data_IF_827494302672
#
_entry.id   IF_827494302672
#
_cell.length_a   1.000
_cell.length_b   1.000
_cell.length_c   1.000
_cell.angle_alpha   90.00
_cell.angle_beta   90.00
_cell.angle_gamma   90.00
#
_symmetry.space_group_name_H-M   'P 1'
#
loop_
_entity.id
_entity.type
_entity.pdbx_description
1 polymer ?
#
# COMPACT_ATOMS: atom_id res chain seq x y z
N UNK A 1 17.08 -7.61 32.20
CA UNK A 1 15.60 -6.62 32.40
C UNK A 1 15.89 -5.65 31.63
N UNK A 2 15.42 -5.91 30.31
CA UNK A 2 16.05 -4.93 29.59
C UNK A 2 14.72 -3.93 29.17
N UNK A 3 13.58 -4.56 30.45
CA UNK A 3 12.44 -3.98 29.72
C UNK A 3 11.91 -2.33 30.34
N UNK A 4 12.93 -1.42 30.58
CA UNK A 4 12.73 -0.33 31.16
C UNK A 4 13.81 0.87 30.51
N UNK A 5 14.71 0.51 29.56
CA UNK A 5 15.46 1.70 29.17
C UNK A 5 14.61 2.36 27.68
N UNK A 6 13.38 2.27 27.36
CA UNK A 6 13.00 2.90 26.20
C UNK A 6 11.79 3.70 26.41
N UNK A 7 11.75 4.10 28.10
CA UNK A 7 10.33 4.84 28.17
C UNK A 7 11.13 6.60 28.65
N UNK A 8 11.93 7.08 27.83
CA UNK A 8 12.47 8.94 27.99
C UNK A 8 13.06 8.91 26.78
N UNK A 9 12.41 8.77 25.82
CA UNK A 9 11.80 10.30 24.77
C UNK A 9 11.67 11.32 25.37
N UNK A 10 12.16 11.99 25.90
CA UNK A 10 12.22 13.38 25.99
C UNK A 10 10.66 14.15 24.70
N UNK A 11 10.24 13.92 24.98
CA UNK A 11 8.84 14.53 24.00
C UNK A 11 9.20 16.09 24.03
N UNK A 12 9.98 16.46 23.39
CA UNK A 12 10.01 17.65 22.79
C UNK A 12 8.66 18.11 22.49
N UNK A 13 7.92 19.29 23.01
CA UNK A 13 6.40 20.00 22.38
C UNK A 13 6.21 19.60 21.04
N UNK A 14 5.33 18.98 20.56
CA UNK A 14 5.66 19.51 19.33
C UNK A 14 5.34 21.15 18.79
N UNK A 15 6.22 21.32 17.79
CA UNK A 15 5.77 22.46 17.44
C UNK A 15 4.78 22.93 17.10
N UNK A 16 4.24 24.22 17.30
CA UNK A 16 3.20 25.11 17.06
C UNK A 16 2.81 24.73 15.63
N UNK A 17 1.49 23.87 15.57
CA UNK A 17 1.52 23.83 13.88
C UNK A 17 1.12 25.17 12.93
N UNK A 18 0.54 25.88 13.77
CA UNK A 18 0.64 27.37 12.95
C UNK A 18 2.52 27.75 12.34
N UNK A 19 3.15 27.14 13.19
CA UNK A 19 4.15 27.79 12.48
C UNK A 19 4.70 27.08 10.98
N UNK A 20 4.11 25.94 10.88
CA UNK A 20 4.38 25.60 9.38
C UNK A 20 3.54 25.92 8.16
N UNK A 21 3.02 27.36 8.24
CA UNK A 21 2.41 27.86 7.07
C UNK A 21 1.62 27.22 6.60
N UNK A 22 0.96 25.95 6.60
CA UNK A 22 0.27 25.21 6.17
C UNK A 22 -1.01 25.53 6.18
N UNK A 23 -2.07 26.39 5.49
CA UNK A 23 -3.60 26.26 5.82
C UNK A 23 -4.38 25.89 5.00
N UNK A 24 -3.84 24.78 3.80
CA UNK A 24 -5.27 23.42 3.72
C UNK A 24 -4.13 22.21 3.63
N UNK A 25 -4.86 21.67 4.14
CA UNK A 25 -4.44 19.59 3.66
C UNK A 25 -5.66 19.41 2.78
N UNK A 26 -4.99 18.93 1.59
CA UNK A 26 -6.24 17.83 0.73
C UNK A 26 -5.29 16.53 1.24
N UNK A 27 -6.34 15.60 1.02
CA UNK A 27 -6.19 14.10 1.40
C UNK A 27 -7.01 13.57 0.32
N UNK A 28 -6.19 13.09 -1.08
CA UNK A 28 -6.66 12.01 -2.33
C UNK A 28 -5.98 10.76 -1.66
N UNK A 29 -7.67 10.17 -1.47
CA UNK A 29 -7.11 8.63 -0.83
C UNK A 29 -7.50 7.99 -2.23
N UNK A 30 -6.40 7.08 -2.78
CA UNK A 30 -6.45 6.14 -3.66
C UNK A 30 -6.89 4.99 -3.14
N UNK A 31 -7.27 3.78 -4.41
CA UNK A 31 -7.36 2.61 -3.94
C UNK A 31 -6.98 0.96 -4.92
N UNK A 32 -6.43 0.39 -4.29
CA UNK A 32 -5.87 -0.41 -4.33
C UNK A 32 -4.96 -0.93 -5.43
N UNK A 33 -3.72 -0.20 -5.14
CA UNK A 33 -2.57 0.45 -5.77
C UNK A 33 -1.13 0.16 -4.84
N UNK A 34 -0.20 -0.70 -5.34
CA UNK A 34 0.72 -1.00 -4.22
C UNK A 34 1.78 0.18 -4.92
N UNK A 35 3.08 0.01 -3.87
CA UNK A 35 3.55 0.96 -4.79
C UNK A 35 4.90 0.67 -5.31
N UNK A 36 5.03 -0.35 -5.68
CA UNK A 36 6.00 -1.53 -6.99
C UNK A 36 5.01 -1.01 -7.84
N UNK A 37 3.41 -1.08 -7.69
CA UNK A 37 2.88 -1.15 -9.06
C UNK A 37 2.51 0.10 -10.03
N UNK A 38 2.98 1.29 -9.40
CA UNK A 38 3.05 2.38 -9.45
C UNK A 38 4.48 3.45 -9.79
N UNK A 39 5.29 3.25 -8.73
CA UNK A 39 6.52 3.62 -8.12
C UNK A 39 7.67 3.49 -8.13
N UNK A 40 7.84 1.40 -8.31
CA UNK A 40 8.84 1.01 -8.21
C UNK A 40 10.17 1.08 -9.07
N UNK A 41 9.84 2.07 -10.06
CA UNK A 41 10.52 2.45 -10.98
C UNK A 41 11.29 3.85 -10.42
N UNK A 42 10.41 4.64 -9.30
CA UNK A 42 11.39 5.85 -9.32
C UNK A 42 13.02 5.63 -8.44
N UNK A 43 13.74 6.54 -9.04
CA UNK A 43 15.04 6.43 -8.33
C UNK A 43 15.21 6.81 -7.70
N UNK A 44 16.03 5.94 -6.36
CA UNK A 44 16.33 6.04 -5.03
C UNK A 44 15.26 5.47 -3.79
N UNK A 45 14.04 5.00 -4.57
CA UNK A 45 12.76 4.63 -3.74
C UNK A 45 13.20 3.19 -3.60
N UNK A 46 12.66 2.68 -1.83
CA UNK A 46 12.79 1.55 -1.87
C UNK A 46 12.07 0.74 -2.09
N UNK A 47 11.98 0.22 -3.42
CA UNK A 47 10.70 -0.64 -3.94
C UNK A 47 11.66 -1.16 -5.27
N UNK A 48 10.95 -2.41 -5.80
CA UNK A 48 11.33 -3.29 -6.69
C UNK A 48 10.41 -3.69 -7.43
N UNK A 49 9.85 -3.29 -8.62
CA UNK A 49 8.86 -4.21 -9.37
C UNK A 49 8.98 -5.01 -10.38
N UNK A 50 10.71 -4.50 -11.20
CA UNK A 50 10.77 -5.25 -12.52
C UNK A 50 12.32 -6.13 -12.01
N UNK A 51 12.27 -7.00 -12.90
CA UNK A 51 13.48 -8.66 -13.22
C UNK A 51 12.93 -9.25 -11.66
N UNK A 52 11.54 -9.03 -11.23
CA UNK A 52 11.38 -10.43 -10.44
C UNK A 52 10.72 -11.62 -11.11
N UNK A 53 10.62 -12.76 -10.54
CA UNK A 53 10.04 -14.45 -11.36
C UNK A 53 8.82 -14.74 -9.72
N UNK A 54 7.68 -14.89 -9.83
CA UNK A 54 6.63 -15.29 -8.78
C UNK A 54 6.32 -16.61 -9.38
N UNK A 55 5.97 -17.42 -8.61
CA UNK A 55 5.60 -18.99 -9.13
C UNK A 55 3.83 -19.32 -8.68
N UNK A 56 3.12 -19.52 -9.10
CA UNK A 56 1.80 -19.80 -9.38
C UNK A 56 1.58 -20.95 -8.86
N UNK A 57 0.11 -21.00 -8.46
CA UNK A 57 -0.28 -22.82 -7.78
C UNK A 57 0.11 -23.67 -8.51
N UNK A 58 0.45 -23.91 -9.80
CA UNK A 58 0.39 -24.98 -10.25
C UNK A 58 2.34 -25.04 -10.47
N UNK A 59 2.74 -24.57 -9.68
CA UNK A 59 4.74 -24.42 -9.67
C UNK A 59 5.00 -23.70 -10.90
N UNK A 60 4.68 -23.42 -11.92
CA UNK A 60 4.61 -22.10 -13.30
C UNK A 60 5.62 -20.63 -12.24
N UNK A 61 6.38 -20.69 -13.24
CA UNK A 61 7.10 -19.12 -13.13
C UNK A 61 7.06 -18.55 -13.75
N UNK A 62 6.28 -17.23 -13.30
CA UNK A 62 5.99 -16.27 -14.21
C UNK A 62 6.50 -14.73 -13.87
N UNK A 63 6.92 -13.84 -14.96
CA UNK A 63 8.30 -13.00 -14.62
C UNK A 63 7.13 -11.34 -14.18
N UNK A 64 7.48 -10.69 -13.48
CA UNK A 64 6.85 -9.25 -13.61
C UNK A 64 7.01 -8.52 -14.83
N UNK A 65 6.03 -7.81 -15.06
CA UNK A 65 5.94 -7.12 -16.48
C UNK A 65 5.03 -5.52 -16.39
N UNK A 66 5.24 -5.08 -17.76
CA UNK A 66 4.42 -3.95 -17.87
C UNK A 66 3.22 -4.18 -17.86
N UNK A 67 2.56 -3.41 -17.56
CA UNK A 67 0.54 -3.78 -17.73
C UNK A 67 0.41 -2.83 -18.58
N UNK A 68 1.21 -1.44 -19.47
CA UNK A 68 0.28 -0.77 -20.25
C UNK A 68 0.48 -1.44 -21.70
N UNK A 69 -0.47 -1.20 -22.48
CA UNK A 69 -1.56 -0.02 -22.58
C UNK A 69 -2.72 -0.35 -21.67
N UNK A 70 -2.88 -1.46 -20.82
CA UNK A 70 -3.91 -1.72 -19.75
C UNK A 70 -3.71 -0.67 -19.11
N UNK A 71 -4.79 0.19 -18.30
CA UNK A 71 -4.51 0.57 -17.50
C UNK A 71 -5.60 0.26 -16.40
N UNK A 72 -7.00 -0.20 -16.79
CA UNK A 72 -8.32 -0.97 -16.15
C UNK A 72 -7.84 -2.26 -15.32
N UNK A 73 -7.13 -3.52 -16.42
CA UNK A 73 -7.08 -5.06 -15.88
C UNK A 73 -8.91 -5.51 -16.03
N UNK A 74 -9.48 -4.80 -16.76
CA UNK A 74 -11.12 -5.68 -16.94
C UNK A 74 -10.84 -6.79 -17.46
N UNK A 75 -9.73 -7.27 -18.36
CA UNK A 75 -9.76 -9.01 -17.92
C UNK A 75 -9.58 -9.74 -17.36
N UNK A 76 -8.59 -9.36 -15.95
CA UNK A 76 -8.02 -9.56 -15.14
C UNK A 76 -9.39 -10.11 -13.79
N UNK A 77 -9.22 -10.94 -12.76
CA UNK A 77 -9.56 -11.05 -11.93
C UNK A 77 -9.55 -10.00 -10.98
N UNK A 78 -9.80 -9.22 -10.21
CA UNK A 78 -9.60 -8.28 -8.70
C UNK A 78 -8.23 -9.21 -7.91
N UNK A 79 -6.84 -8.68 -7.93
CA UNK A 79 -6.54 -9.27 -7.17
C UNK A 79 -6.79 -9.18 -5.06
N UNK A 80 -6.09 -9.69 -4.98
CA UNK A 80 -6.90 -10.65 -3.64
C UNK A 80 -6.34 -9.61 -2.56
N UNK A 81 -7.21 -8.60 -1.86
CA UNK A 81 -6.83 -7.49 -1.20
C UNK A 81 -7.46 -7.78 0.48
N UNK A 82 -7.69 -9.16 0.31
CA UNK A 82 -8.01 -9.60 1.76
C UNK A 82 -7.42 -9.67 3.20
N UNK A 83 -8.01 -9.94 3.97
CA UNK A 83 -7.43 -9.87 5.07
C UNK A 83 -6.39 -11.63 5.07
N UNK A 84 -6.89 -12.68 4.77
CA UNK A 84 -6.44 -13.56 4.72
C UNK A 84 -5.32 -13.46 3.46
N UNK A 85 -5.88 -13.13 2.17
CA UNK A 85 -4.81 -13.32 0.61
C UNK A 85 -3.86 -12.70 1.34
N UNK A 86 -3.54 -11.21 1.89
CA UNK A 86 -2.47 -10.56 2.11
C UNK A 86 -1.71 -11.35 3.18
N UNK A 87 -1.68 -12.25 4.13
CA UNK A 87 -0.82 -13.28 4.31
C UNK A 87 -0.39 -14.32 3.55
N UNK A 88 -0.94 -14.82 2.64
CA UNK A 88 -0.65 -15.77 1.64
C UNK A 88 0.13 -15.12 0.75
N UNK A 89 0.32 -13.98 0.77
CA UNK A 89 1.04 -13.32 -0.26
C UNK A 89 2.30 -12.53 0.61
N UNK A 90 2.06 -12.17 1.71
CA UNK A 90 3.51 -12.12 2.80
C UNK A 90 4.06 -13.39 2.92
N UNK A 91 3.88 -14.61 2.75
CA UNK A 91 4.39 -15.80 2.98
C UNK A 91 5.50 -15.74 4.16
N UNK A 92 5.06 -15.44 5.47
CA UNK A 92 6.08 -15.71 6.49
C UNK A 92 7.24 -14.53 5.81
N UNK A 93 6.91 -13.06 5.82
CA UNK A 93 8.35 -12.14 5.02
C UNK A 93 9.09 -12.71 3.91
N UNK A 94 8.33 -13.95 3.11
CA UNK A 94 8.88 -14.52 1.74
C UNK A 94 8.79 -13.77 0.58
N UNK A 95 7.36 -12.62 0.81
CA UNK A 95 7.02 -12.26 -0.28
C UNK A 95 6.72 -12.81 -1.32
N UNK A 96 6.44 -13.91 -1.33
CA UNK A 96 6.21 -14.73 -2.67
C UNK A 96 5.27 -15.57 -3.01
N UNK A 97 4.43 -14.98 -2.48
CA UNK A 97 2.95 -15.58 -2.88
C UNK A 97 1.39 -14.88 -3.37
N UNK A 98 2.03 -13.91 -4.00
CA UNK A 98 1.46 -12.89 -5.76
C UNK A 98 0.46 -13.78 -6.07
N UNK A 99 0.85 -14.79 -6.43
CA UNK A 99 0.09 -15.51 -7.61
C UNK A 99 -0.39 -16.93 -6.93
N UNK A 100 -0.86 -16.78 -5.46
CA UNK A 100 -1.58 -17.88 -4.81
C UNK A 100 -2.41 -17.62 -3.74
N UNK A 101 -2.37 -16.56 -3.72
CA UNK A 101 -3.69 -15.84 -2.95
C UNK A 101 -4.42 -15.74 -3.84
N UNK A 102 -6.47 -16.08 -3.03
CA UNK A 102 -7.50 -15.93 -3.53
C UNK A 102 -7.56 -16.63 -5.36
N UNK A 103 -7.96 -15.52 -6.36
CA UNK A 103 -8.03 -15.83 -7.92
C UNK A 103 -6.44 -15.40 -8.66
N UNK A 104 -5.84 -14.90 -7.74
CA UNK A 104 -4.71 -14.37 -8.75
C UNK A 104 -4.27 -14.54 -9.60
N UNK A 105 -4.29 -13.80 -10.83
CA UNK A 105 -2.88 -13.83 -11.76
C UNK A 105 -2.16 -12.88 -12.30
N UNK A 106 -1.61 -13.51 -13.35
CA UNK A 106 -0.51 -12.42 -13.69
C UNK A 106 -0.84 -10.72 -13.29
N UNK A 107 -1.64 -10.39 -13.16
CA UNK A 107 -2.33 -9.05 -13.50
C UNK A 107 -1.43 -9.04 -11.60
N UNK A 108 -1.44 -9.07 -10.63
CA UNK A 108 -0.75 -9.06 -9.31
C UNK A 108 0.73 -8.75 -8.99
N UNK A 109 0.98 -9.30 -10.36
CA UNK A 109 2.60 -9.11 -10.46
C UNK A 109 3.03 -7.86 -11.58
N UNK A 110 2.01 -7.50 -12.47
CA UNK A 110 2.53 -6.43 -13.26
C UNK A 110 2.75 -5.08 -12.73
N UNK A 111 3.14 -3.87 -12.95
CA UNK A 111 3.53 -2.75 -12.99
C UNK A 111 3.29 -1.55 -14.10
N UNK A 112 3.63 -0.30 -14.27
CA UNK A 112 3.56 0.96 -14.29
C UNK A 112 5.02 1.27 -14.86
N UNK A 113 5.72 2.37 -15.89
CA UNK A 113 6.50 2.72 -15.62
C UNK A 113 6.28 4.21 -15.66
N UNK A 114 7.28 5.36 -15.42
CA UNK A 114 6.79 6.63 -15.95
C UNK A 114 6.64 6.73 -16.94
N UNK A 115 6.69 6.73 -18.17
CA UNK A 115 6.25 6.66 -19.28
C UNK A 115 4.63 6.57 -19.52
N UNK A 116 4.21 5.26 -18.60
CA UNK A 116 3.04 4.83 -18.62
C UNK A 116 2.47 6.33 -18.10
N UNK A 117 2.62 6.35 -16.52
CA UNK A 117 1.65 7.33 -15.58
C UNK A 117 1.51 8.95 -15.82
N UNK A 118 1.36 9.53 -17.02
CA UNK A 118 1.85 10.87 -17.06
C UNK A 118 1.81 11.71 -15.75
N UNK A 119 0.69 12.39 -14.93
CA UNK A 119 0.83 12.66 -13.71
C UNK A 119 2.27 12.27 -12.46
N UNK A 120 2.05 10.89 -12.14
CA UNK A 120 3.22 10.63 -11.08
C UNK A 120 4.23 10.30 -11.65
N UNK A 121 4.58 9.64 -13.50
CA UNK A 121 5.70 10.31 -13.68
C UNK A 121 6.39 11.14 -13.75
N UNK A 122 5.25 12.49 -13.72
CA UNK A 122 6.06 14.15 -13.86
C UNK A 122 6.50 14.84 -12.54
N UNK A 123 5.16 13.83 -11.11
CA UNK A 123 5.13 14.62 -10.06
C UNK A 123 6.40 14.11 -9.40
N UNK A 124 6.23 12.44 -9.13
CA UNK A 124 6.90 11.91 -8.23
C UNK A 124 8.24 11.86 -8.02
N UNK A 125 9.02 12.04 -9.21
CA UNK A 125 10.93 12.82 -8.98
C UNK A 125 11.02 14.17 -8.57
N UNK A 126 10.01 15.37 -8.29
CA UNK A 126 10.23 16.46 -8.18
C UNK A 126 9.16 16.82 -6.71
N UNK A 127 8.55 15.89 -6.40
CA UNK A 127 7.53 16.00 -5.06
C UNK A 127 8.59 14.84 -3.81
N UNK A 128 7.86 15.11 -2.96
CA UNK A 128 8.30 14.20 -1.69
C UNK A 128 7.27 13.07 -1.68
N UNK A 129 7.87 11.86 -1.42
CA UNK A 129 7.27 10.45 -1.99
C UNK A 129 8.07 10.12 -0.52
N UNK A 130 7.08 8.93 0.23
CA UNK A 130 7.44 8.18 1.03
C UNK A 130 7.85 6.79 0.33
N UNK A 131 8.65 5.88 0.28
CA UNK A 131 8.67 4.99 0.17
C UNK A 131 8.87 3.65 1.03
N UNK A 132 8.34 3.70 2.64
CA UNK A 132 8.47 3.27 3.65
C UNK A 132 6.94 3.12 3.99
N UNK A 133 5.74 3.46 3.64
CA UNK A 133 4.61 4.33 3.44
C UNK A 133 3.67 2.97 3.54
N UNK A 134 3.32 2.33 4.89
CA UNK A 134 2.58 0.96 4.34
C UNK A 134 0.83 1.12 5.18
N UNK A 135 0.15 0.43 4.22
CA UNK A 135 -1.06 0.63 4.93
C UNK A 135 -0.70 -0.27 6.39
N UNK A 136 -1.95 0.52 7.11
CA UNK A 136 -2.44 0.35 8.73
C UNK A 136 -2.43 -1.38 8.81
N UNK A 137 -3.12 -1.93 8.05
CA UNK A 137 -3.31 -3.48 7.95
C UNK A 137 -3.36 -4.47 7.05
N UNK A 138 -2.91 -5.02 6.43
CA UNK A 138 -3.04 -5.81 5.19
C UNK A 138 -4.45 -6.84 5.43
N UNK A 139 -5.19 -5.52 5.16
CA UNK A 139 -6.91 -6.06 4.93
C UNK A 139 -7.24 -5.09 3.61
N UNK A 140 -8.49 -4.92 3.67
CA UNK A 140 -8.96 -4.74 2.33
C UNK A 140 -9.23 -3.41 2.72
N UNK A 141 -10.29 -2.59 1.68
CA UNK A 141 -10.48 -0.79 1.85
C UNK A 141 -11.04 -0.69 3.25
N UNK A 142 -12.12 -1.04 3.61
CA UNK A 142 -12.70 -0.26 4.90
C UNK A 142 -11.99 -0.41 5.86
N UNK A 143 -11.31 -1.58 6.59
CA UNK A 143 -10.37 -1.52 7.52
C UNK A 143 -9.47 -0.62 7.45
N UNK A 144 -8.43 -0.21 6.55
CA UNK A 144 -7.83 1.13 6.30
C UNK A 144 -8.21 2.48 6.57
N UNK A 145 -9.56 2.50 5.35
CA UNK A 145 -10.43 3.48 5.68
C UNK A 145 -10.38 4.47 7.25
N UNK A 146 -10.99 3.19 7.92
CA UNK A 146 -11.38 3.60 9.42
C UNK A 146 -9.57 3.61 10.11
N UNK A 147 -8.77 3.12 9.94
CA UNK A 147 -7.52 3.50 10.43
C UNK A 147 -6.75 4.85 10.05
N UNK A 148 -7.53 5.29 8.90
CA UNK A 148 -7.25 6.66 8.30
C UNK A 148 -8.04 7.59 9.22
N UNK A 149 -8.73 7.35 9.37
CA UNK A 149 -9.95 8.49 10.15
C UNK A 149 -9.75 8.30 11.75
N UNK A 150 -9.73 6.91 12.38
CA UNK A 150 -10.00 6.52 13.42
C UNK A 150 -8.39 6.33 14.41
N UNK A 151 -7.66 6.35 13.18
CA UNK A 151 -6.30 5.32 13.71
C UNK A 151 -6.54 4.57 14.55
N UNK A 152 -7.63 3.56 14.54
CA UNK A 152 -8.02 1.81 14.77
C UNK A 152 -9.36 1.75 13.72
N UNK A 153 -9.16 0.14 13.65
CA UNK A 153 -10.29 -0.52 13.03
C UNK A 153 -11.38 -1.49 13.95
N UNK A 154 -12.26 -1.60 13.73
CA UNK A 154 -13.34 -2.61 14.25
C UNK A 154 -13.43 -3.78 13.35
N UNK A 155 -12.51 -4.01 12.10
CA UNK A 155 -13.05 -4.80 11.02
C UNK A 155 -12.18 -5.29 10.52
N UNK A 156 -12.01 -6.34 9.50
CA UNK A 156 -10.86 -6.96 8.87
C UNK A 156 -11.68 -7.34 7.27
N UNK A 157 -13.04 -7.02 7.26
CA UNK A 157 -13.43 -6.85 6.02
C UNK A 157 -14.09 -5.59 5.56
N UNK A 158 -14.58 -5.26 4.27
CA UNK A 158 -15.56 -4.76 3.39
C UNK A 158 -16.73 -4.70 4.53
N UNK A 159 -17.36 -4.23 5.12
CA UNK A 159 -18.72 -4.30 5.74
C UNK A 159 -19.30 -2.64 5.61
N UNK A 160 -20.87 -2.54 5.37
CA UNK A 160 -21.53 -1.51 5.35
C UNK A 160 -21.71 -0.96 7.07
N UNK A 161 -21.73 -2.00 7.53
CA UNK A 161 -21.99 -1.66 9.22
C UNK A 161 -21.28 -0.82 9.65
N UNK A 162 -22.36 0.15 10.45
CA UNK A 162 -21.89 1.54 11.00
C UNK A 162 -21.08 1.08 12.00
N UNK A 163 -19.75 2.02 12.29
CA UNK A 163 -18.64 1.89 12.71
C UNK A 163 -19.14 2.83 14.15
N UNK A 164 -18.65 2.71 15.32
CA UNK A 164 -18.66 3.68 16.73
C UNK A 164 -17.54 4.42 17.18
N UNK A 165 -16.23 3.76 16.36
CA UNK A 165 -15.29 4.34 16.64
C UNK A 165 -15.10 5.69 16.88
N UNK A 166 -14.82 6.65 17.87
CA UNK A 166 -13.97 7.94 17.52
C UNK A 166 -12.67 8.29 16.26
N UNK A 167 -13.21 9.37 16.02
CA UNK A 167 -12.38 9.56 14.68
C UNK A 167 -11.59 10.77 15.52
N UNK A 168 -10.36 10.59 14.48
CA UNK A 168 -9.03 12.13 14.61
C UNK A 168 -9.83 13.16 13.98
N UNK A 169 -10.76 13.68 14.19
CA UNK A 169 -11.72 14.58 13.62
C UNK A 169 -12.35 15.52 15.09
N UNK A 170 -13.28 14.58 15.51
CA UNK A 170 -13.41 15.03 16.99
C UNK A 170 -13.02 15.28 17.87
#
# INVERSE_FOLDING_TARGET
>A
DLGRALAQVIQSPLPNPAASGIQHVVLVMMENRSFDHLLGWLPGADGTQAGLTYVDNNGVPHATHRLAPDFQGCAHPDPDHSYQGGRVEYNSTRCDGWLRAGANDVQAIGYYTDDDLSFLGTAAPTWTVCDRYFAAIMAPTFPNRLYQHAAQTDRLTNATTRTTLPTIWD
#
